data_IF_378654578913
#
_entry.id   IF_378654578913
#
_cell.length_a   1.000
_cell.length_b   1.000
_cell.length_c   1.000
_cell.angle_alpha   90.00
_cell.angle_beta   90.00
_cell.angle_gamma   90.00
#
_symmetry.space_group_name_H-M   'P 1'
#
loop_
_entity.id
_entity.type
_entity.pdbx_description
1 polymer ?
#
# COMPACT_ATOMS: atom_id res chain seq x y z
N UNK A 1 -3.64 3.26 6.59
CA UNK A 1 -2.50 3.52 7.52
C UNK A 1 -1.24 3.43 6.63
N UNK A 2 -0.90 2.42 6.17
CA UNK A 2 0.45 1.83 5.05
C UNK A 2 0.22 2.94 4.03
N UNK A 3 -1.13 2.49 3.01
CA UNK A 3 -1.10 3.93 2.18
C UNK A 3 -0.73 5.62 2.26
N UNK A 4 -1.28 6.10 3.72
CA UNK A 4 -0.74 7.05 3.76
C UNK A 4 0.20 7.56 4.36
N UNK A 5 1.41 6.97 4.47
CA UNK A 5 2.96 6.99 4.63
C UNK A 5 3.73 7.22 3.69
N UNK A 6 2.84 6.28 2.61
CA UNK A 6 3.53 6.07 1.27
C UNK A 6 3.08 7.25 0.46
N UNK A 7 2.19 7.49 0.59
CA UNK A 7 1.19 9.07 -0.07
C UNK A 7 2.22 10.04 -0.35
N UNK A 8 3.28 10.68 0.38
CA UNK A 8 3.73 11.48 -0.20
C UNK A 8 4.56 11.36 -1.69
N UNK A 9 5.41 10.17 -1.36
CA UNK A 9 6.02 9.72 -2.43
C UNK A 9 5.38 10.07 -3.65
N UNK A 10 4.07 9.74 -3.67
CA UNK A 10 3.52 9.98 -5.11
C UNK A 10 3.40 11.43 -5.24
N UNK A 11 2.80 12.44 -4.43
CA UNK A 11 2.46 13.82 -4.12
C UNK A 11 3.85 14.58 -4.33
N UNK A 12 4.92 14.34 -4.18
CA UNK A 12 5.84 14.91 -4.93
C UNK A 12 5.64 14.58 -6.03
N UNK A 13 6.08 13.71 -6.64
CA UNK A 13 6.27 13.55 -8.22
C UNK A 13 5.08 14.14 -8.98
N UNK A 14 4.13 13.85 -8.59
CA UNK A 14 2.51 14.35 -9.05
C UNK A 14 1.74 15.00 -8.37
N UNK A 15 2.08 16.45 -7.94
CA UNK A 15 1.79 17.38 -7.09
C UNK A 15 -0.31 17.57 -7.42
N UNK A 16 -0.24 17.74 -8.62
CA UNK A 16 -1.65 18.22 -8.98
C UNK A 16 -2.38 16.64 -9.29
N UNK A 17 -1.95 15.81 -8.87
CA UNK A 17 -2.72 14.02 -9.26
C UNK A 17 -3.18 13.63 -8.01
N UNK A 18 -4.03 14.09 -7.66
CA UNK A 18 -5.32 13.64 -6.10
C UNK A 18 -5.52 12.25 -6.25
N UNK A 19 -5.66 11.74 -7.41
CA UNK A 19 -6.09 10.29 -7.43
C UNK A 19 -5.51 9.56 -6.38
N UNK A 20 -4.61 9.22 -5.73
CA UNK A 20 -4.16 8.48 -4.59
C UNK A 20 -4.38 9.07 -3.57
N UNK A 21 -4.95 9.94 -3.07
CA UNK A 21 -5.13 11.12 -1.79
C UNK A 21 -6.36 10.69 -1.74
N UNK A 22 -7.43 11.13 -2.80
CA UNK A 22 -8.61 10.88 -2.95
C UNK A 22 -9.58 9.44 -2.95
N UNK A 23 -8.22 8.70 -2.77
CA UNK A 23 -8.90 6.82 -2.63
C UNK A 23 -8.29 6.51 -1.09
N UNK A 24 -7.37 7.27 -0.49
CA UNK A 24 -6.99 6.87 0.96
C UNK A 24 -8.50 7.59 1.81
N UNK A 25 -9.07 8.78 1.24
CA UNK A 25 -10.18 9.54 1.66
C UNK A 25 -11.40 8.91 1.64
N UNK A 26 -11.77 7.87 0.76
CA UNK A 26 -12.83 7.07 0.05
C UNK A 26 -12.60 6.33 1.53
N UNK A 27 -11.90 5.78 1.44
CA UNK A 27 -12.01 4.51 2.27
C UNK A 27 -12.16 5.37 4.11
N UNK A 28 -11.47 6.23 4.09
CA UNK A 28 -11.34 6.68 5.54
C UNK A 28 -12.72 7.14 5.78
N UNK A 29 -13.56 7.80 4.89
CA UNK A 29 -14.34 7.93 5.41
C UNK A 29 -15.54 6.46 5.19
N UNK A 30 -15.67 5.71 4.61
CA UNK A 30 -16.11 4.67 4.85
C UNK A 30 -15.67 3.71 6.18
N UNK A 31 -14.97 3.63 6.26
CA UNK A 31 -14.70 3.60 8.12
C UNK A 31 -15.25 3.92 8.88
N UNK A 32 -15.42 5.44 8.97
CA UNK A 32 -15.70 6.50 10.01
C UNK A 32 -17.41 6.01 9.75
N UNK A 33 -18.06 6.09 8.54
CA UNK A 33 -19.52 6.22 8.13
C UNK A 33 -20.62 4.50 8.29
N UNK A 34 -19.53 3.84 8.14
CA UNK A 34 -19.94 2.87 7.54
C UNK A 34 -20.79 2.46 6.14
N UNK A 35 -20.77 3.62 5.46
CA UNK A 35 -21.72 3.61 4.11
C UNK A 35 -20.71 3.18 2.80
N UNK A 36 -21.33 1.79 2.61
CA UNK A 36 -20.44 1.43 1.27
C UNK A 36 -21.41 1.78 0.05
N UNK A 37 -20.27 2.27 -0.72
CA UNK A 37 -21.25 2.35 -2.12
C UNK A 37 -20.00 1.76 -3.13
N UNK A 38 -20.68 0.47 -4.09
CA UNK A 38 -19.68 0.36 -4.47
C UNK A 38 -19.54 0.86 -6.11
N UNK A 39 -19.82 1.86 -6.61
CA UNK A 39 -19.48 2.78 -8.15
C UNK A 39 -18.48 3.44 -7.13
N UNK A 40 -18.74 4.15 -6.09
CA UNK A 40 -17.72 5.51 -4.96
C UNK A 40 -16.10 4.31 -4.87
N UNK A 41 -16.47 3.09 -4.43
CA UNK A 41 -15.09 2.24 -4.00
C UNK A 41 -14.85 2.13 -4.97
N UNK A 42 -15.15 1.33 -6.12
CA UNK A 42 -14.14 1.12 -7.13
C UNK A 42 -13.86 1.93 -8.15
N UNK A 43 -14.52 2.74 -8.07
CA UNK A 43 -14.08 4.07 -9.12
C UNK A 43 -13.04 5.02 -8.33
N UNK A 44 -12.58 5.13 -6.91
CA UNK A 44 -11.56 5.42 -6.36
C UNK A 44 -10.25 4.26 -6.83
N UNK A 45 -10.54 3.08 -6.51
CA UNK A 45 -9.85 2.38 -6.14
C UNK A 45 -9.35 2.07 -7.63
N UNK A 46 -9.93 2.06 -8.88
CA UNK A 46 -9.48 2.05 -10.36
C UNK A 46 -8.76 3.39 -10.69
N UNK A 47 -8.98 4.31 -10.02
CA UNK A 47 -8.18 5.87 -10.25
C UNK A 47 -7.20 6.00 -9.82
N UNK A 48 -7.05 5.46 -8.63
CA UNK A 48 -5.69 5.36 -7.49
C UNK A 48 -4.34 4.22 -8.49
N UNK A 49 -5.21 3.23 -9.03
CA UNK A 49 -4.74 1.89 -9.86
C UNK A 49 -4.40 2.66 -11.18
N UNK A 50 -4.76 3.54 -11.87
CA UNK A 50 -4.17 4.32 -12.83
C UNK A 50 -3.14 5.27 -12.89
N UNK A 51 -3.10 6.14 -11.90
CA UNK A 51 -2.40 7.38 -11.43
C UNK A 51 -1.21 6.30 -11.41
N UNK A 52 -1.46 4.83 -10.90
CA UNK A 52 0.08 4.38 -10.89
C UNK A 52 0.50 3.56 -12.17
N UNK A 53 0.31 3.73 -13.32
CA UNK A 53 -0.03 3.48 -14.47
C UNK A 53 0.89 4.44 -15.28
N UNK A 54 0.32 5.70 -15.29
CA UNK A 54 0.74 7.12 -15.23
C UNK A 54 2.13 7.30 -14.53
N UNK A 55 2.52 7.00 -13.76
CA UNK A 55 3.60 7.01 -12.70
C UNK A 55 4.65 6.00 -12.84
N UNK A 56 4.36 5.10 -14.07
CA UNK A 56 5.63 3.99 -13.99
C UNK A 56 7.00 4.41 -14.46
N UNK A 57 7.67 5.49 -14.78
CA UNK A 57 8.84 5.71 -14.57
C UNK A 57 9.22 6.51 -13.26
N UNK A 58 8.51 6.29 -12.69
CA UNK A 58 9.24 6.57 -10.34
C UNK A 58 8.25 5.38 -10.01
N UNK A 59 9.01 4.49 -9.80
CA UNK A 59 8.75 3.26 -8.94
C UNK A 59 8.18 3.36 -7.68
N UNK A 60 8.88 4.59 -6.68
CA UNK A 60 8.19 4.60 -5.46
C UNK A 60 6.87 5.14 -5.43
N UNK A 61 6.43 6.32 -6.47
CA UNK A 61 5.04 6.96 -6.98
C UNK A 61 4.22 5.94 -7.09
N UNK A 62 4.52 5.18 -8.20
CA UNK A 62 3.63 3.83 -8.97
C UNK A 62 3.71 3.10 -7.74
N UNK A 63 4.52 2.32 -6.58
CA UNK A 63 3.82 1.81 -5.93
C UNK A 63 3.00 2.53 -4.83
N UNK A 64 3.33 3.52 -3.95
CA UNK A 64 2.48 4.53 -3.25
C UNK A 64 0.56 4.83 -3.39
N UNK A 65 1.04 4.83 -5.12
CA UNK A 65 -0.82 5.12 -5.73
C UNK A 65 -1.09 3.75 -5.74
N UNK A 66 -0.15 2.39 -6.05
CA UNK A 66 -0.95 0.98 -5.97
C UNK A 66 -1.51 1.10 -4.35
N UNK A 67 -0.85 1.08 -3.49
CA UNK A 67 -0.80 0.72 -1.89
C UNK A 67 -2.13 1.82 -2.03
N UNK A 68 -2.54 2.67 -2.10
CA UNK A 68 -3.62 3.81 -2.14
C UNK A 68 -5.20 2.94 -2.48
N UNK A 69 -4.61 2.53 -3.68
CA UNK A 69 -5.70 1.50 -4.49
C UNK A 69 -6.12 0.34 -4.01
N UNK A 70 -5.18 -0.18 -3.34
CA UNK A 70 -5.60 -1.32 -2.62
C UNK A 70 -6.40 -1.34 -1.16
N UNK A 71 -6.17 -0.08 -0.57
CA UNK A 71 -6.58 0.85 0.92
C UNK A 71 -7.72 0.73 0.64
N UNK A 72 -8.58 1.28 -0.41
CA UNK A 72 -9.68 1.09 -0.43
C UNK A 72 -10.81 0.30 -0.79
N UNK A 73 -9.64 -0.41 -1.90
CA UNK A 73 -10.48 -1.93 -2.55
C UNK A 73 -10.73 -2.76 -1.23
N UNK A 74 -10.17 -2.57 0.28
CA UNK A 74 -10.31 -3.18 1.20
C UNK A 74 -11.92 -3.38 1.70
N UNK A 75 -12.62 -2.17 1.29
CA UNK A 75 -14.04 -1.79 1.84
C UNK A 75 -14.97 -3.04 0.92
N UNK A 76 -14.31 -3.46 -0.23
CA UNK A 76 -14.87 -4.21 -1.20
C UNK A 76 -14.57 -5.44 -0.64
N UNK A 77 -13.24 -6.25 -0.36
CA UNK A 77 -12.84 -7.33 -0.12
C UNK A 77 -11.57 -7.13 1.24
N UNK A 78 -11.63 -7.57 2.19
CA UNK A 78 -10.41 -7.46 2.95
C UNK A 78 -9.22 -8.09 2.46
N UNK A 79 -8.79 -9.03 2.30
CA UNK A 79 -7.69 -9.43 1.35
C UNK A 79 -7.06 -8.47 0.74
N UNK A 80 -7.51 -7.01 -0.12
CA UNK A 80 -6.85 -5.88 -0.31
C UNK A 80 -5.82 -5.21 0.39
N UNK A 81 -6.44 -5.48 1.84
CA UNK A 81 -5.25 -4.97 2.87
C UNK A 81 -3.93 -5.71 3.06
N UNK A 82 -3.80 -6.82 2.43
CA UNK A 82 -2.08 -7.22 2.11
C UNK A 82 -1.60 -6.75 0.74
N UNK A 83 -2.58 -6.26 -0.24
CA UNK A 83 -2.16 -5.34 -1.14
C UNK A 83 -1.49 -4.12 -0.81
N UNK A 84 -2.20 -3.51 0.24
CA UNK A 84 -1.89 -2.22 1.36
C UNK A 84 -0.46 -2.24 1.21
N UNK A 85 -0.56 -3.16 2.35
CA UNK A 85 0.80 -3.42 2.96
C UNK A 85 2.14 -3.46 2.47
N UNK A 86 1.51 -4.54 1.48
CA UNK A 86 3.09 -4.90 0.48
C UNK A 86 3.41 -3.69 -0.52
N UNK A 87 2.67 -2.95 -1.30
CA UNK A 87 2.86 -1.93 -1.74
C UNK A 87 3.56 -0.89 -1.00
N UNK A 88 3.04 -0.38 -0.08
CA UNK A 88 3.80 0.53 0.78
C UNK A 88 5.83 0.42 1.06
N UNK A 89 5.57 -1.19 1.65
CA UNK A 89 7.19 -1.52 1.89
C UNK A 89 7.77 -1.15 0.17
N UNK A 90 6.98 -1.76 -1.14
CA UNK A 90 7.79 -1.73 -1.86
C UNK A 90 8.20 -0.06 -2.56
N UNK A 91 7.10 0.83 -2.43
CA UNK A 91 7.80 2.41 -2.63
C UNK A 91 8.32 2.72 -1.65
N UNK A 92 8.87 2.48 -0.41
CA UNK A 92 9.69 2.73 0.77
C UNK A 92 11.09 2.26 -0.11
N UNK A 93 10.81 0.96 -0.06
CA UNK A 93 12.33 0.30 -1.12
C UNK A 93 13.09 1.05 -2.13
N UNK A 94 12.01 1.57 -2.91
CA UNK A 94 11.84 2.02 -4.38
C UNK A 94 12.60 4.11 -3.77
N UNK A 95 11.84 4.06 -3.10
CA UNK A 95 12.21 5.47 -2.66
C UNK A 95 13.94 5.93 -2.17
N UNK A 96 14.46 4.64 -2.03
CA UNK A 96 15.99 4.96 -1.49
C UNK A 96 16.57 3.18 -1.49
N UNK A 97 16.80 3.41 -2.76
CA UNK A 97 17.50 1.91 -2.83
C UNK A 97 18.73 1.44 -1.94
N UNK A 98 19.48 2.61 -1.93
CA UNK A 98 20.84 2.35 -0.71
C UNK A 98 20.52 1.72 0.36
N UNK A 99 19.48 2.77 1.31
CA UNK A 99 19.22 2.13 2.23
C UNK A 99 18.16 1.45 2.63
N UNK A 100 18.12 0.63 1.35
CA UNK A 100 16.35 -0.03 1.45
C UNK A 100 16.26 -1.36 2.60
N UNK A 101 17.03 -1.74 2.73
CA UNK A 101 17.18 -2.84 3.80
C UNK A 101 16.97 -2.50 5.19
N UNK A 102 17.43 -1.00 5.55
CA UNK A 102 16.83 -0.55 6.89
C UNK A 102 15.49 0.16 6.90
N UNK A 103 15.30 0.79 5.97
CA UNK A 103 13.81 1.50 5.78
C UNK A 103 12.92 0.40 5.36
N UNK A 104 12.90 -0.36 4.44
CA UNK A 104 12.02 -1.84 4.61
C UNK A 104 11.35 -2.07 5.64
N UNK A 105 12.62 -2.63 6.78
CA UNK A 105 12.28 -3.12 8.34
C UNK A 105 12.09 -2.37 9.05
N UNK A 106 12.27 -0.89 9.14
CA UNK A 106 11.70 -0.22 9.81
C UNK A 106 10.27 -0.18 9.50
N UNK A 107 9.55 0.10 8.38
CA UNK A 107 8.20 0.33 8.02
C UNK A 107 7.55 -1.00 7.91
N UNK A 108 8.39 -2.41 8.50
CA UNK A 108 7.71 -3.57 8.37
C UNK A 108 7.43 -3.96 9.53
N UNK A 109 8.21 -3.07 10.66
CA UNK A 109 8.07 -3.28 12.08
C UNK A 109 7.00 -2.14 12.31
N UNK A 110 6.96 -0.83 11.88
CA UNK A 110 5.76 -0.14 12.01
C UNK A 110 4.80 -0.98 11.82
N UNK A 111 4.39 -1.38 10.43
CA UNK A 111 3.00 -1.65 9.94
C UNK A 111 2.69 -3.34 11.10
N UNK A 112 3.90 -3.58 11.78
CA UNK A 112 3.57 -4.94 12.54
C UNK A 112 2.69 -5.03 13.87
N UNK A 113 3.37 -3.79 14.28
CA UNK A 113 2.72 -2.72 15.80
C UNK A 113 1.65 -2.04 15.62
N UNK A 114 0.82 -1.65 14.52
CA UNK A 114 -0.62 -1.52 13.84
C UNK A 114 -1.47 -2.85 14.25
N UNK A 115 -1.27 -3.65 14.03
CA UNK A 115 -1.58 -5.51 13.66
C UNK A 115 -2.53 -5.45 15.34
N UNK A 116 -3.55 -5.67 15.67
CA UNK A 116 -3.65 -5.93 16.84
C UNK A 116 -2.97 -7.59 17.40
N UNK A 117 -2.69 -7.78 18.38
CA UNK A 117 -1.70 -9.28 18.92
C UNK A 117 -2.29 -10.50 17.99
N UNK A 118 -3.40 -10.41 17.58
CA UNK A 118 -3.50 -12.41 17.34
C UNK A 118 -3.37 -12.56 15.95
N UNK A 119 -3.76 -11.11 14.90
CA UNK A 119 -3.83 -11.07 13.90
C UNK A 119 -1.90 -10.86 13.20
N UNK A 120 -1.31 -10.42 13.93
CA UNK A 120 0.25 -9.79 13.62
C UNK A 120 0.45 -10.62 13.10
N UNK A 121 1.19 -12.44 13.54
CA UNK A 121 1.72 -13.31 13.27
C UNK A 121 1.24 -13.95 11.31
N UNK A 122 -0.04 -14.33 11.55
CA UNK A 122 -0.62 -14.38 10.19
C UNK A 122 -0.80 -13.28 8.93
N UNK A 123 -1.03 -12.17 9.70
CA UNK A 123 -0.36 -11.14 8.11
C UNK A 123 0.68 -10.71 8.27
N UNK A 124 1.63 -10.66 8.96
CA UNK A 124 3.02 -10.68 8.59
C UNK A 124 3.61 -11.94 7.81
N UNK A 125 2.90 -12.97 8.53
CA UNK A 125 3.60 -13.97 7.66
C UNK A 125 3.38 -14.45 5.79
N UNK A 126 2.09 -13.39 6.00
CA UNK A 126 2.07 -13.25 4.01
C UNK A 126 3.12 -12.82 3.47
N UNK A 127 3.95 -11.75 3.82
CA UNK A 127 4.34 -10.88 3.27
C UNK A 127 5.99 -10.64 3.58
N UNK A 128 6.57 -11.38 2.92
CA UNK A 128 7.83 -12.12 3.08
C UNK A 128 8.73 -10.87 2.65
N UNK A 129 9.88 -10.53 3.41
CA UNK A 129 11.17 -9.45 2.84
C UNK A 129 12.26 -10.19 2.97
N UNK A 130 13.12 -10.38 2.05
CA UNK A 130 14.28 -10.49 2.08
C UNK A 130 15.72 -10.19 1.53
N UNK A 131 16.21 -9.53 2.06
CA UNK A 131 17.78 -8.86 2.53
C UNK A 131 18.55 -9.60 1.20
N UNK A 132 18.91 -9.07 0.27
CA UNK A 132 20.09 -9.97 -0.75
C UNK A 132 21.39 -8.88 -1.31
N UNK A 133 22.41 -9.86 -2.03
CA UNK A 133 23.35 -9.05 -2.00
C UNK A 133 23.13 -7.52 -3.03
N UNK A 134 21.86 -6.91 -3.45
CA UNK A 134 21.84 -6.54 -4.79
C UNK A 134 20.50 -5.04 -4.29
N UNK A 135 19.93 -4.99 -2.76
CA UNK A 135 18.81 -4.48 -2.43
C UNK A 135 17.63 -5.52 -1.37
N UNK A 136 16.34 -5.07 -1.77
CA UNK A 136 15.49 -5.86 -0.89
C UNK A 136 14.18 -6.66 -2.07
N UNK A 137 14.24 -7.91 -1.79
CA UNK A 137 13.08 -8.61 -2.38
C UNK A 137 11.76 -8.77 -1.45
N UNK A 138 10.79 -8.24 -1.94
CA UNK A 138 9.21 -8.10 -1.04
C UNK A 138 8.31 -9.06 -1.97
N UNK A 139 7.69 -10.43 -1.15
CA UNK A 139 6.85 -11.06 -1.82
C UNK A 139 5.54 -11.24 -1.05
N UNK A 140 4.39 -11.45 -1.39
CA UNK A 140 2.97 -11.56 -1.50
C UNK A 140 2.56 -13.09 -1.51
N UNK A 141 2.61 -13.51 -0.55
CA UNK A 141 2.13 -15.30 -0.52
C UNK A 141 0.30 -15.10 -0.74
N UNK A 142 -0.02 -15.59 -1.42
CA UNK A 142 -1.29 -16.12 -2.01
C UNK A 142 -1.71 -17.43 -1.84
N UNK A 143 -1.47 -17.70 -0.65
CA UNK A 143 -1.81 -19.77 -0.11
C UNK A 143 -3.27 -19.59 0.15
N UNK A 144 -3.71 -20.83 1.01
CA UNK A 144 -5.38 -21.09 0.99
C UNK A 144 -6.10 -19.66 1.80
N UNK A 145 -7.07 -19.45 1.39
CA UNK A 145 -7.94 -18.45 1.33
C UNK A 145 -7.70 -17.12 0.81
N UNK A 146 -7.00 -16.64 0.25
CA UNK A 146 -6.73 -15.97 -0.73
C UNK A 146 -7.40 -15.38 -2.22
#
# INVERSE_FOLDING_TARGET
DCAERVLPLFETAYPEDNRPRNAIEACRAWVRTGVFRMAEIRGASLAAHAAARDAKENDAACFAARAAGQAVATAHVPQHAYGAAYYALKAVAAADPAGAAAKVAAEREWQAERLPEGLREEIMGRIAVQVRRGGVSIKLWKGEGF
#
